data_IF_380829918090
#
_entry.id   IF_380829918090
#
_cell.length_a   1.000
_cell.length_b   1.000
_cell.length_c   1.000
_cell.angle_alpha   90.00
_cell.angle_beta   90.00
_cell.angle_gamma   90.00
#
_symmetry.space_group_name_H-M   'P 1'
#
loop_
_entity.id
_entity.type
_entity.pdbx_description
1 polymer ?
#
# COMPACT_ATOMS: atom_id res chain seq x y z
N UNK A 1 -15.90 32.00 4.06
CA UNK A 1 -15.13 32.60 3.70
C UNK A 1 -13.67 32.81 3.99
N UNK A 2 -13.37 32.99 5.31
CA UNK A 2 -12.12 33.05 6.07
C UNK A 2 -11.28 31.57 6.00
N UNK A 3 -11.76 30.15 5.77
CA UNK A 3 -10.90 29.07 5.86
C UNK A 3 -9.81 29.51 4.48
N UNK A 4 -10.41 29.56 3.06
CA UNK A 4 -9.76 29.83 2.47
C UNK A 4 -8.40 30.69 2.08
N UNK A 5 -8.24 31.51 2.98
CA UNK A 5 -7.45 32.05 2.97
C UNK A 5 -5.82 31.48 3.37
N UNK A 6 -5.67 30.86 4.36
CA UNK A 6 -4.85 29.93 4.39
C UNK A 6 -4.06 29.17 3.52
N UNK A 7 -4.90 27.85 2.62
CA UNK A 7 -4.21 27.47 1.57
C UNK A 7 -3.65 28.51 0.07
N UNK A 8 -4.33 29.68 0.09
CA UNK A 8 -3.76 30.72 -0.71
C UNK A 8 -2.78 31.68 -0.30
N UNK A 9 -2.17 31.35 0.84
CA UNK A 9 -1.53 32.25 1.57
C UNK A 9 0.08 31.35 1.38
N UNK A 10 -0.37 30.34 1.43
CA UNK A 10 0.87 28.80 1.39
C UNK A 10 1.10 28.50 -0.34
N UNK A 11 0.13 28.83 -1.12
CA UNK A 11 0.45 28.44 -2.44
C UNK A 11 1.31 29.97 -2.49
N UNK A 12 0.68 31.29 -2.72
CA UNK A 12 1.80 32.10 -3.13
C UNK A 12 3.19 31.84 -2.32
N UNK A 13 3.45 31.36 -1.41
CA UNK A 13 4.62 31.07 -0.72
C UNK A 13 5.28 29.61 -1.48
N UNK A 14 4.77 29.17 -2.23
CA UNK A 14 5.23 27.75 -3.15
C UNK A 14 5.36 28.79 -4.49
N UNK A 15 5.29 30.18 -4.62
CA UNK A 15 5.56 30.45 -5.83
C UNK A 15 7.03 30.77 -5.52
N UNK A 16 7.59 31.22 -4.85
CA UNK A 16 9.03 31.95 -4.27
C UNK A 16 9.77 30.72 -4.36
N UNK A 17 9.36 29.50 -4.73
CA UNK A 17 9.92 28.16 -5.18
C UNK A 17 10.66 28.39 -6.85
N UNK A 18 10.22 29.21 -7.34
CA UNK A 18 10.55 30.14 -8.92
C UNK A 18 11.95 30.27 -9.02
N UNK A 19 11.77 31.44 -7.74
CA UNK A 19 13.39 32.35 -7.16
C UNK A 19 14.22 31.17 -6.87
N UNK A 20 15.50 31.34 -7.02
CA UNK A 20 16.62 30.52 -6.73
C UNK A 20 17.21 31.06 -4.80
N UNK A 21 17.13 32.40 -5.03
CA UNK A 21 17.11 33.45 -3.96
C UNK A 21 15.75 32.96 -2.71
N UNK A 22 14.59 32.58 -3.04
CA UNK A 22 13.72 32.48 -1.71
C UNK A 22 13.37 31.07 -1.24
N UNK A 23 14.03 30.24 -1.81
CA UNK A 23 13.75 28.21 -1.64
C UNK A 23 13.40 28.22 -0.03
N UNK A 24 14.02 29.13 0.90
CA UNK A 24 13.85 28.67 2.31
C UNK A 24 12.40 29.16 2.58
N UNK A 25 11.65 30.14 1.65
CA UNK A 25 10.29 30.18 2.42
C UNK A 25 9.35 28.93 2.03
N UNK A 26 9.44 28.50 0.81
CA UNK A 26 8.61 27.20 -0.16
C UNK A 26 8.72 26.00 0.83
N UNK A 27 10.05 26.39 2.02
CA UNK A 27 9.78 24.70 2.91
C UNK A 27 8.91 24.79 4.00
N UNK A 28 8.27 26.18 4.04
CA UNK A 28 7.10 25.88 5.26
C UNK A 28 5.78 25.30 4.59
N UNK A 29 5.26 25.65 3.05
CA UNK A 29 4.46 24.87 2.11
C UNK A 29 4.75 23.27 2.30
N UNK A 30 5.71 23.13 1.97
CA UNK A 30 6.19 22.10 1.60
C UNK A 30 6.34 20.74 2.63
N UNK A 31 6.53 21.17 3.81
CA UNK A 31 6.63 20.59 5.12
C UNK A 31 5.47 20.51 5.82
N UNK A 32 4.56 21.54 5.16
CA UNK A 32 2.59 21.30 5.91
C UNK A 32 1.90 20.30 4.80
N UNK A 33 2.53 20.14 3.33
CA UNK A 33 2.03 18.69 2.33
C UNK A 33 2.45 17.68 3.08
N UNK A 34 4.29 17.60 3.09
CA UNK A 34 4.11 16.20 3.60
C UNK A 34 3.71 15.77 5.17
N UNK A 35 3.57 16.67 5.96
CA UNK A 35 3.17 16.45 7.30
C UNK A 35 1.73 16.00 7.21
N UNK A 36 1.15 17.01 6.47
CA UNK A 36 -0.39 16.19 6.22
C UNK A 36 -0.58 14.72 5.53
N UNK A 37 0.09 15.04 4.70
CA UNK A 37 0.35 13.45 3.90
C UNK A 37 0.71 12.62 4.69
N UNK A 38 1.95 12.32 5.14
CA UNK A 38 1.83 11.17 6.23
C UNK A 38 1.07 11.24 7.30
N UNK A 39 0.78 12.27 7.90
CA UNK A 39 -0.49 11.84 9.30
C UNK A 39 -1.56 11.61 8.27
N UNK A 40 -2.08 11.67 7.32
CA UNK A 40 -3.04 11.02 6.92
C UNK A 40 -3.29 9.19 6.73
N UNK A 41 -1.69 9.39 6.18
CA UNK A 41 -1.10 7.78 5.60
C UNK A 41 -0.93 7.22 6.98
N UNK A 42 -0.84 7.37 7.81
CA UNK A 42 -0.74 7.10 9.47
C UNK A 42 -1.61 6.27 9.75
N UNK A 43 -2.74 7.66 9.56
CA UNK A 43 -4.16 6.94 9.97
C UNK A 43 -5.05 6.21 9.47
N UNK A 44 -4.55 6.32 8.35
CA UNK A 44 -5.30 5.27 7.67
C UNK A 44 -4.89 4.02 7.61
N UNK A 45 -3.42 3.79 7.24
CA UNK A 45 -2.77 2.24 7.90
C UNK A 45 -3.62 1.82 9.38
N UNK A 46 -3.28 2.55 10.40
CA UNK A 46 -4.14 2.25 11.29
C UNK A 46 -5.32 2.10 11.84
N UNK A 47 -6.34 2.78 10.87
CA UNK A 47 -7.74 2.51 11.18
C UNK A 47 -8.56 1.61 9.97
N UNK A 48 -7.62 1.68 8.73
CA UNK A 48 -8.29 0.63 7.54
C UNK A 48 -7.03 -0.75 7.58
N UNK A 49 -6.13 -0.81 7.84
CA UNK A 49 -5.09 -2.20 7.62
C UNK A 49 -4.97 -2.59 8.63
N UNK A 50 -4.70 -2.26 9.69
CA UNK A 50 -4.66 -2.20 11.03
C UNK A 50 -5.82 -3.17 11.78
N UNK A 51 -6.47 -1.89 11.44
CA UNK A 51 -8.47 -2.63 12.45
C UNK A 51 -9.12 -3.69 11.48
N UNK A 52 -8.92 -3.38 9.95
CA UNK A 52 -9.42 -4.77 9.32
C UNK A 52 -8.36 -5.80 9.51
N UNK A 53 -7.01 -6.23 9.74
CA UNK A 53 -6.55 -7.51 10.02
C UNK A 53 -7.00 -8.14 11.42
N UNK A 54 -7.33 -6.94 12.24
CA UNK A 54 -8.16 -7.51 13.45
C UNK A 54 -9.38 -8.07 12.97
N UNK A 55 -10.02 -6.99 12.84
CA UNK A 55 -11.40 -7.98 11.91
C UNK A 55 -11.43 -9.24 11.51
N UNK A 56 -10.43 -9.11 10.45
CA UNK A 56 -10.10 -10.63 9.54
C UNK A 56 -9.68 -11.43 10.72
N UNK A 57 -9.04 -11.58 11.25
CA UNK A 57 -9.02 -12.58 12.55
C UNK A 57 -9.79 -13.10 13.48
N UNK A 58 -11.02 -12.02 13.56
CA UNK A 58 -12.09 -12.27 14.19
C UNK A 58 -12.87 -13.62 13.57
N UNK A 59 -13.43 -13.27 12.25
CA UNK A 59 -13.77 -13.80 11.12
C UNK A 59 -14.10 -15.13 11.15
N UNK A 60 -15.20 -15.99 11.11
CA UNK A 60 -15.29 -17.38 11.43
C UNK A 60 -14.63 -18.19 10.86
N UNK A 61 -13.35 -19.21 10.59
CA UNK A 61 -12.76 -19.80 10.33
C UNK A 61 -13.44 -20.77 9.27
N UNK A 62 -14.97 -21.24 9.30
CA UNK A 62 -15.59 -21.99 8.48
C UNK A 62 -16.93 -21.12 8.27
N UNK A 63 -16.97 -20.37 7.20
CA UNK A 63 -18.12 -19.57 7.01
C UNK A 63 -18.99 -20.78 6.46
N UNK A 64 -19.61 -21.14 6.87
CA UNK A 64 -21.40 -21.72 6.67
C UNK A 64 -22.55 -21.01 6.34
N UNK A 65 -22.57 -20.87 5.07
CA UNK A 65 -23.49 -19.72 4.59
C UNK A 65 -25.50 -20.28 5.08
N UNK A 66 -25.88 -19.89 5.65
CA UNK A 66 -27.25 -20.36 6.43
C UNK A 66 -28.18 -20.23 4.92
N UNK A 67 -28.10 -19.03 4.20
CA UNK A 67 -28.88 -18.92 3.12
C UNK A 67 -28.72 -20.45 1.90
N UNK A 68 -27.95 -20.48 1.21
CA UNK A 68 -27.45 -20.96 0.37
C UNK A 68 -27.17 -22.52 0.46
N UNK A 69 -26.90 -23.24 1.76
CA UNK A 69 -26.28 -24.57 2.23
C UNK A 69 -25.62 -24.78 0.93
N UNK A 70 -24.12 -24.01 0.23
CA UNK A 70 -23.16 -24.48 -0.07
C UNK A 70 -22.20 -23.97 1.02
N UNK A 71 -21.31 -24.66 0.84
CA UNK A 71 -19.82 -24.67 1.58
C UNK A 71 -18.73 -23.87 0.56
N UNK A 72 -18.56 -22.86 0.79
CA UNK A 72 -17.42 -21.81 0.40
C UNK A 72 -16.40 -22.00 0.59
N UNK A 73 -15.94 -22.92 0.44
CA UNK A 73 -14.65 -24.12 0.76
C UNK A 73 -13.81 -22.96 0.49
N UNK A 74 -13.50 -21.99 -0.73
CA UNK A 74 -12.76 -21.49 -0.61
C UNK A 74 -12.07 -20.43 0.32
N UNK A 75 -13.22 -19.76 0.25
CA UNK A 75 -13.85 -18.90 1.47
C UNK A 75 -12.93 -18.91 3.13
N UNK A 76 -13.51 -20.01 3.13
CA UNK A 76 -12.78 -20.73 4.53
C UNK A 76 -11.40 -21.08 4.86
N UNK A 77 -10.91 -21.58 3.25
CA UNK A 77 -9.55 -21.68 3.29
C UNK A 77 -8.42 -20.45 3.28
N UNK A 78 -9.06 -19.16 2.84
CA UNK A 78 -8.55 -18.11 3.00
C UNK A 78 -8.14 -17.61 4.08
N UNK A 79 -9.32 -17.58 5.07
CA UNK A 79 -9.60 -17.06 6.28
C UNK A 79 -8.82 -18.05 7.08
N UNK A 80 -8.73 -19.86 7.09
CA UNK A 80 -7.61 -20.29 7.75
C UNK A 80 -6.33 -19.58 7.51
N UNK A 81 -5.68 -19.69 6.41
CA UNK A 81 -4.58 -19.32 6.03
C UNK A 81 -3.98 -17.84 6.67
N UNK A 82 -4.96 -17.07 6.73
CA UNK A 82 -4.39 -15.86 7.22
C UNK A 82 -4.79 -15.61 8.62
N UNK A 83 -5.44 -16.42 9.50
CA UNK A 83 -5.52 -17.09 10.77
C UNK A 83 -4.32 -17.94 11.32
N UNK A 84 -3.79 -18.95 10.56
CA UNK A 84 -2.85 -19.57 11.06
C UNK A 84 -1.26 -18.85 10.71
N UNK A 85 -1.61 -18.14 9.37
CA UNK A 85 -0.46 -17.09 9.12
C UNK A 85 0.42 -16.24 9.75
N UNK A 86 -0.86 -15.41 10.30
CA UNK A 86 -0.73 -14.50 11.44
C UNK A 86 -0.26 -15.27 12.96
N UNK A 87 -1.14 -16.69 13.13
CA UNK A 87 -0.22 -17.11 14.56
C UNK A 87 1.05 -17.89 14.29
N UNK A 88 1.75 -18.14 12.92
CA UNK A 88 2.85 -18.58 12.78
C UNK A 88 3.75 -17.71 13.20
N UNK A 89 3.27 -16.58 12.12
CA UNK A 89 4.19 -15.17 11.91
C UNK A 89 4.80 -14.97 13.40
N UNK A 90 3.33 -14.38 14.30
CA UNK A 90 3.47 -14.03 15.81
C UNK A 90 4.08 -15.24 16.28
N UNK A 91 4.56 -16.26 16.33
CA UNK A 91 5.41 -17.48 16.83
C UNK A 91 6.68 -16.99 16.99
N UNK A 92 6.68 -16.50 15.36
CA UNK A 92 8.29 -16.40 14.58
C UNK A 92 8.78 -15.25 15.68
N UNK A 93 8.13 -14.25 15.61
CA UNK A 93 8.80 -12.90 15.95
C UNK A 93 8.75 -13.20 17.56
N UNK A 94 8.16 -13.90 18.26
CA UNK A 94 8.05 -14.25 19.79
C UNK A 94 9.22 -14.72 20.14
N UNK A 95 10.25 -14.23 20.48
CA UNK A 95 11.89 -14.16 21.00
C UNK A 95 12.28 -15.12 21.54
N UNK A 96 11.03 -14.89 22.83
CA UNK A 96 10.97 -15.30 24.36
C UNK A 96 10.79 -16.90 24.84
N UNK A 97 11.39 -18.17 23.34
CA UNK A 97 10.72 -19.68 23.55
C UNK A 97 11.93 -19.99 22.82
N UNK A 98 12.72 -20.80 23.87
CA UNK A 98 13.28 -21.40 23.35
C UNK A 98 12.74 -22.74 22.10
N UNK A 99 13.58 -22.51 20.57
CA UNK A 99 13.02 -23.27 19.67
C UNK A 99 13.21 -25.14 19.54
N UNK A 100 12.79 -25.73 21.00
CA UNK A 100 13.47 -26.88 21.06
C UNK A 100 11.99 -27.44 20.50
N UNK A 101 11.60 -28.61 19.78
CA UNK A 101 10.28 -29.76 19.03
C UNK A 101 9.49 -28.90 17.94
N UNK A 102 8.29 -29.38 18.50
CA UNK A 102 7.60 -28.95 17.38
C UNK A 102 7.51 -27.39 16.95
N UNK A 103 7.28 -26.77 18.21
CA UNK A 103 7.25 -24.97 17.74
C UNK A 103 8.64 -24.72 16.83
N UNK A 104 9.39 -25.46 16.55
CA UNK A 104 10.59 -25.64 15.93
C UNK A 104 9.98 -25.24 14.22
N UNK A 105 9.08 -26.49 13.80
CA UNK A 105 8.49 -26.50 12.70
C UNK A 105 7.52 -25.51 12.14
N UNK A 106 6.42 -25.20 13.25
CA UNK A 106 5.59 -24.54 13.02
C UNK A 106 6.14 -22.68 12.33
N UNK A 107 7.88 -22.30 13.10
CA UNK A 107 8.63 -21.20 13.40
C UNK A 107 8.73 -21.22 12.00
N UNK A 108 9.76 -22.58 11.51
CA UNK A 108 10.31 -22.52 9.85
C UNK A 108 8.96 -22.09 8.84
N UNK A 109 7.60 -22.94 8.96
CA UNK A 109 6.52 -22.48 8.14
C UNK A 109 6.18 -20.69 7.86
N UNK A 110 6.00 -20.23 9.55
CA UNK A 110 6.57 -18.59 9.93
C UNK A 110 7.54 -17.92 8.42
N UNK A 111 8.76 -18.47 8.87
CA UNK A 111 9.57 -17.46 8.30
C UNK A 111 9.19 -17.78 6.42
N UNK A 112 9.25 -18.87 5.96
CA UNK A 112 8.16 -19.18 4.43
C UNK A 112 7.32 -18.07 4.41
N UNK A 113 5.65 -18.04 5.40
CA UNK A 113 5.17 -17.05 4.66
C UNK A 113 6.06 -15.56 5.13
N UNK A 114 6.82 -14.78 6.21
CA UNK A 114 7.74 -13.89 6.00
C UNK A 114 8.40 -13.48 4.68
N UNK A 115 8.64 -14.46 4.23
CA UNK A 115 9.31 -14.54 3.12
C UNK A 115 8.71 -13.96 1.86
N UNK A 116 7.72 -14.84 1.54
CA UNK A 116 6.87 -14.54 0.59
C UNK A 116 6.12 -13.35 0.68
N UNK A 117 5.61 -13.15 1.69
CA UNK A 117 4.83 -11.52 2.25
C UNK A 117 6.10 -10.17 2.05
N UNK A 118 6.97 -10.21 2.56
CA UNK A 118 8.15 -9.23 2.56
C UNK A 118 8.49 -9.01 1.00
N UNK A 119 8.44 -10.41 -0.21
CA UNK A 119 8.83 -10.20 -0.89
C UNK A 119 7.97 -9.82 -1.90
N UNK A 120 6.52 -9.99 -1.73
CA UNK A 120 5.58 -9.36 -2.59
C UNK A 120 5.02 -8.04 -1.82
N UNK A 121 6.08 -7.65 -0.37
CA UNK A 121 5.61 -6.15 -0.17
C UNK A 121 6.65 -5.31 -1.20
N UNK A 122 8.08 -5.80 -1.38
CA UNK A 122 8.95 -4.78 -1.99
C UNK A 122 8.72 -5.41 -3.27
N UNK A 123 8.06 -6.10 -4.19
CA UNK A 123 7.95 -5.96 -5.18
C UNK A 123 6.80 -5.35 -5.53
N UNK A 124 6.09 -4.44 -5.08
CA UNK A 124 4.99 -3.75 -5.41
C UNK A 124 5.27 -2.17 -5.04
N UNK A 125 6.57 -2.14 -4.42
CA UNK A 125 7.12 -0.94 -4.86
C UNK A 125 8.22 -0.95 -5.66
N UNK A 126 8.46 -1.94 -6.14
CA UNK A 126 9.96 -1.41 -7.44
C UNK A 126 8.62 -1.54 -8.56
N UNK A 127 7.10 -2.02 -8.90
CA UNK A 127 6.30 -2.00 -9.73
C UNK A 127 6.13 -0.78 -9.92
N UNK A 128 5.55 0.02 -8.74
CA UNK A 128 5.12 1.36 -8.78
C UNK A 128 6.04 2.07 -9.41
N UNK A 129 7.59 1.93 -9.14
CA UNK A 129 8.71 2.83 -9.71
C UNK A 129 8.97 2.42 -11.07
N UNK A 130 8.34 1.03 -11.50
CA UNK A 130 8.40 0.90 -13.30
C UNK A 130 7.27 1.11 -13.84
N UNK A 131 6.40 1.39 -13.05
CA UNK A 131 4.89 1.87 -13.93
C UNK A 131 5.00 3.62 -14.39
N UNK A 132 5.49 4.28 -13.42
CA UNK A 132 5.69 5.41 -13.50
C UNK A 132 6.85 5.47 -14.84
N UNK A 133 7.99 4.47 -14.98
CA UNK A 133 8.61 4.60 -15.99
C UNK A 133 8.15 4.27 -17.37
N UNK A 134 7.37 3.11 -17.27
CA UNK A 134 6.71 3.13 -18.42
C UNK A 134 5.68 4.22 -18.82
N UNK A 135 5.19 4.71 -18.22
CA UNK A 135 4.26 6.14 -18.28
C UNK A 135 4.99 6.92 -18.92
N UNK A 136 6.55 7.17 -18.75
CA UNK A 136 7.04 7.92 -19.59
C UNK A 136 7.31 7.65 -20.87
N UNK A 137 7.66 6.46 -20.77
CA UNK A 137 7.80 5.82 -22.30
C UNK A 137 6.74 5.83 -22.90
N UNK A 138 5.56 5.80 -22.29
CA UNK A 138 4.41 6.16 -23.29
C UNK A 138 3.96 7.24 -23.69
N UNK A 139 4.43 8.34 -22.99
CA UNK A 139 4.48 9.71 -23.40
C UNK A 139 5.86 10.21 -24.51
N UNK A 140 6.47 9.46 -24.36
CA UNK A 140 7.85 9.81 -24.94
C UNK A 140 7.28 9.33 -26.92
N UNK A 141 7.04 8.09 -26.62
CA UNK A 141 6.72 7.53 -27.84
C UNK A 141 5.32 7.61 -28.49
N UNK A 142 4.34 8.02 -27.61
CA UNK A 142 2.85 8.24 -28.34
C UNK A 142 2.93 9.40 -28.86
N UNK A 143 2.49 10.82 -27.49
CA UNK A 143 2.73 12.16 -27.37
C UNK A 143 3.81 12.29 -28.05
N UNK A 144 5.05 12.25 -27.91
CA UNK A 144 6.36 13.33 -28.63
C UNK A 144 7.29 12.72 -29.69
N UNK A 145 6.99 11.40 -29.82
CA UNK A 145 7.25 10.78 -31.35
C UNK A 145 6.46 10.37 -31.79
N UNK A 146 5.41 10.15 -31.58
CA UNK A 146 4.40 9.34 -32.64
C UNK A 146 3.87 8.34 -33.23
N UNK A 147 5.13 7.85 -32.54
CA UNK A 147 5.54 6.32 -33.33
C UNK A 147 5.23 5.25 -33.15
N UNK A 148 3.95 4.95 -32.39
CA UNK A 148 3.24 3.78 -31.42
C UNK A 148 2.03 5.08 -31.28
N UNK A 149 0.88 3.98 -31.55
CA UNK A 149 -0.93 4.79 -31.00
C UNK A 149 -1.26 3.43 -30.83
N UNK A 150 -1.01 3.04 -29.51
CA UNK A 150 -1.95 2.04 -28.61
C UNK A 150 -3.45 2.58 -28.97
N UNK A 151 -3.74 3.20 -28.47
CA UNK A 151 -5.41 4.11 -28.51
C UNK A 151 -6.30 4.26 -30.09
N UNK A 152 -5.79 3.68 -31.44
CA UNK A 152 -6.31 4.07 -31.97
C UNK A 152 -6.90 5.02 -32.43
N UNK A 153 -6.42 6.53 -32.10
CA UNK A 153 -6.63 7.68 -31.66
C UNK A 153 -6.74 8.22 -33.31
N UNK A 154 -6.29 7.68 -34.29
CA UNK A 154 -5.53 8.62 -35.17
C UNK A 154 -6.35 7.52 -36.67
N UNK A 155 -8.17 7.49 -36.49
CA UNK A 155 -8.91 7.90 -37.17
C UNK A 155 -10.07 8.57 -36.83
N UNK A 156 -10.49 9.86 -37.55
CA UNK A 156 -11.22 10.43 -37.74
C UNK A 156 -11.43 12.38 -38.01
N UNK A 157 -10.83 12.02 -39.12
CA UNK A 157 -10.56 13.61 -39.79
C UNK A 157 -10.56 13.86 -40.78
#
# INVERSE_FOLDING_TARGET
>A
WYYNIVPLVLGLMLLWRLAPRGAWIARWPLAFIIGTTAGLRLVHFLQADFLSQIQAGIEPIVVLDRATASENFWVSVQNGIVFFGTLAALVYFFFSIEHKGIVGHVSRFGIWVLMITFGAAFGFTVMGRIALLAKRFEFLFDDWLWLIDPSNNRLMI
#
